data_IF_619033637746
#
_entry.id   IF_619033637746
#
_cell.length_a   1.000
_cell.length_b   1.000
_cell.length_c   1.000
_cell.angle_alpha   90.00
_cell.angle_beta   90.00
_cell.angle_gamma   90.00
#
_symmetry.space_group_name_H-M   'P 1'
#
loop_
_entity.id
_entity.type
_entity.pdbx_description
1 polymer ?
#
# COMPACT_ATOMS: atom_id res chain seq x y z
N UNK A 1 -7.09 2.54 3.08
CA UNK A 1 -6.63 3.84 3.28
C UNK A 1 -4.68 3.65 3.29
N UNK A 2 -4.20 2.65 2.97
CA UNK A 2 -3.11 2.67 3.01
C UNK A 2 -2.26 2.97 1.49
N UNK A 3 -3.15 2.22 0.43
CA UNK A 3 -2.70 2.67 -0.83
C UNK A 3 -2.44 4.39 -0.95
N UNK A 4 -3.41 5.25 -0.59
CA UNK A 4 -3.27 6.85 -0.50
C UNK A 4 -2.60 7.49 -0.22
N UNK A 5 -1.85 7.09 1.40
CA UNK A 5 -0.31 7.46 2.22
C UNK A 5 0.71 7.07 1.20
N UNK A 6 0.99 5.98 0.67
CA UNK A 6 1.89 5.49 -0.33
C UNK A 6 1.85 6.02 -1.68
N UNK A 7 0.52 6.23 -2.67
CA UNK A 7 0.92 7.11 -3.50
C UNK A 7 1.00 8.68 -3.18
N UNK A 8 0.51 9.19 -2.13
CA UNK A 8 0.49 10.33 -1.55
C UNK A 8 2.14 10.66 -1.28
N UNK A 9 2.61 9.53 -0.74
CA UNK A 9 4.42 9.85 -1.26
C UNK A 9 4.91 9.74 -2.75
N UNK A 10 4.47 8.73 -3.33
CA UNK A 10 5.24 8.36 -4.84
C UNK A 10 4.68 9.77 -5.50
N UNK A 11 3.58 10.68 -5.19
CA UNK A 11 2.75 11.90 -6.30
C UNK A 11 3.91 12.90 -5.74
N UNK A 12 3.88 12.81 -4.12
CA UNK A 12 4.62 14.56 -3.99
C UNK A 12 2.87 14.69 -3.57
N UNK A 13 1.92 14.32 -3.01
CA UNK A 13 0.30 14.72 -2.51
C UNK A 13 1.21 14.46 -0.39
N UNK A 14 2.17 14.87 -0.44
CA UNK A 14 2.50 14.23 0.61
C UNK A 14 2.17 14.67 2.03
N UNK A 15 1.91 13.70 3.34
CA UNK A 15 1.55 14.24 4.66
C UNK A 15 0.20 14.16 4.47
N UNK A 16 -0.96 13.57 5.15
CA UNK A 16 -2.09 13.28 5.46
C UNK A 16 -3.21 14.43 5.31
N UNK A 17 -4.31 14.41 4.19
CA UNK A 17 -5.32 15.11 3.76
C UNK A 17 -4.50 16.41 3.48
N UNK A 18 -3.89 17.25 2.51
CA UNK A 18 -3.35 17.63 1.86
C UNK A 18 -3.99 17.85 0.87
N UNK A 19 -5.50 17.99 0.45
CA UNK A 19 -6.02 18.25 -0.50
C UNK A 19 -6.05 19.54 -1.30
N UNK A 20 -5.41 19.96 -0.51
CA UNK A 20 -4.91 21.57 -1.32
C UNK A 20 -3.92 21.85 -1.65
N UNK A 21 -3.16 20.76 -2.73
CA UNK A 21 -2.30 21.15 -3.13
C UNK A 21 -2.40 21.47 -4.99
N UNK A 22 -2.34 23.04 -5.01
CA UNK A 22 -2.90 23.28 -6.53
C UNK A 22 -2.07 22.61 -7.90
N UNK A 23 -2.15 23.00 -8.90
CA UNK A 23 -1.85 22.04 -9.76
C UNK A 23 -0.09 22.59 -10.43
N UNK A 24 0.15 23.90 -9.94
CA UNK A 24 1.27 24.47 -9.98
C UNK A 24 2.54 23.65 -9.31
N UNK A 25 1.70 23.66 -7.79
CA UNK A 25 2.64 23.02 -6.94
C UNK A 25 2.87 21.46 -7.05
N UNK A 26 2.20 20.45 -7.52
CA UNK A 26 2.16 19.38 -8.02
C UNK A 26 3.06 19.54 -9.40
N UNK A 27 2.67 20.28 -10.21
CA UNK A 27 3.89 20.50 -11.35
C UNK A 27 5.39 20.66 -10.99
N UNK A 28 5.28 21.54 -10.01
CA UNK A 28 6.64 22.10 -9.63
C UNK A 28 7.33 20.37 -8.85
N UNK A 29 6.29 20.10 -7.80
CA UNK A 29 6.65 18.80 -7.14
C UNK A 29 7.18 17.44 -8.18
N UNK A 30 6.40 17.37 -9.27
CA UNK A 30 6.94 16.28 -10.17
C UNK A 30 8.11 16.39 -10.83
N UNK A 31 8.54 17.88 -11.26
CA UNK A 31 10.03 18.49 -11.64
C UNK A 31 11.09 18.05 -11.21
N UNK A 32 11.17 18.29 -9.28
CA UNK A 32 11.53 18.02 -8.41
C UNK A 32 11.95 16.47 -8.52
N UNK A 33 10.90 15.62 -8.37
CA UNK A 33 11.10 14.46 -8.40
C UNK A 33 11.86 14.05 -9.90
N UNK A 34 11.61 14.62 -10.85
CA UNK A 34 12.13 13.59 -12.24
C UNK A 34 13.62 14.04 -11.93
N UNK A 35 14.16 15.13 -11.56
CA UNK A 35 15.23 15.92 -11.55
C UNK A 35 16.29 14.86 -10.08
N UNK A 36 15.53 14.57 -8.93
CA UNK A 36 16.17 13.88 -8.37
C UNK A 36 16.03 12.48 -8.22
N UNK A 37 15.37 11.92 -9.15
CA UNK A 37 15.39 11.03 -9.68
C UNK A 37 16.29 10.80 -10.83
N UNK A 38 16.99 11.44 -11.40
CA UNK A 38 17.56 10.65 -12.56
C UNK A 38 16.45 11.04 -13.60
N UNK A 39 15.51 11.12 -14.42
CA UNK A 39 14.12 10.30 -14.85
C UNK A 39 14.59 11.40 -15.86
N UNK A 40 13.75 11.22 -16.84
CA UNK A 40 13.60 11.79 -17.99
C UNK A 40 12.80 13.26 -18.03
N UNK A 41 12.77 14.61 -18.55
CA UNK A 41 12.14 15.14 -18.21
C UNK A 41 10.40 15.09 -19.23
N UNK A 42 11.00 14.08 -19.67
CA UNK A 42 9.75 13.41 -21.09
C UNK A 42 9.13 12.73 -20.23
N UNK A 43 9.59 12.35 -19.54
CA UNK A 43 8.64 10.97 -18.13
C UNK A 43 7.51 11.36 -18.14
N UNK A 44 6.41 10.60 -17.83
CA UNK A 44 5.09 11.24 -17.36
C UNK A 44 4.57 10.11 -15.96
N UNK A 45 3.45 11.19 -15.19
CA UNK A 45 3.17 10.49 -13.59
C UNK A 45 3.18 9.45 -13.44
N UNK A 46 2.87 8.70 -14.17
CA UNK A 46 2.45 6.65 -14.32
C UNK A 46 3.74 6.18 -14.51
N UNK A 47 4.50 6.28 -15.12
CA UNK A 47 5.71 5.85 -15.96
C UNK A 47 7.14 6.47 -13.88
N UNK A 48 6.34 7.37 -13.47
CA UNK A 48 7.34 7.76 -12.46
C UNK A 48 7.21 6.76 -10.91
N UNK A 49 5.75 6.49 -11.51
CA UNK A 49 5.33 5.65 -10.27
C UNK A 49 6.04 4.33 -9.50
N UNK A 50 7.24 3.38 -10.39
CA UNK A 50 7.80 2.76 -9.84
C UNK A 50 8.01 1.66 -11.13
N UNK A 51 8.95 0.98 -11.48
CA UNK A 51 9.01 -0.04 -12.33
C UNK A 51 8.75 -1.16 -11.98
N UNK A 52 8.66 -1.89 -12.59
CA UNK A 52 8.51 -3.64 -12.04
C UNK A 52 10.21 -4.05 -11.98
N UNK A 53 10.68 -4.70 -11.02
CA UNK A 53 11.87 -4.92 -10.54
C UNK A 53 12.37 -6.60 -10.37
N UNK A 54 12.91 -7.29 -11.11
CA UNK A 54 13.31 -8.26 -11.15
C UNK A 54 14.26 -8.77 -9.79
N UNK A 55 13.54 -9.72 -8.56
CA UNK A 55 14.47 -10.10 -7.27
C UNK A 55 15.33 -10.97 -7.45
N UNK A 56 16.62 -10.22 -7.90
CA UNK A 56 17.64 -10.84 -7.85
C UNK A 56 18.07 -11.90 -8.95
N UNK A 57 17.26 -12.05 -10.09
CA UNK A 57 16.49 -13.32 -11.14
C UNK A 57 16.17 -14.04 -10.25
N UNK A 58 15.91 -14.34 -9.25
CA UNK A 58 15.36 -15.35 -8.16
C UNK A 58 13.94 -15.15 -8.02
N UNK A 59 13.00 -14.63 -9.03
CA UNK A 59 11.70 -15.08 -9.70
C UNK A 59 11.34 -16.74 -9.55
N UNK A 60 10.91 -17.24 -8.35
CA UNK A 60 9.91 -18.36 -8.60
C UNK A 60 8.94 -18.12 -9.83
N UNK A 61 8.64 -19.22 -10.20
CA UNK A 61 7.69 -19.12 -10.82
C UNK A 61 5.79 -18.62 -10.44
N UNK A 62 5.42 -18.27 -10.44
CA UNK A 62 3.70 -17.36 -9.73
C UNK A 62 4.93 -16.10 -8.38
N UNK A 63 6.00 -15.68 -8.43
CA UNK A 63 6.68 -14.98 -7.62
C UNK A 63 5.85 -13.72 -7.66
N UNK A 64 5.19 -12.69 -7.24
CA UNK A 64 4.52 -11.53 -7.20
C UNK A 64 5.14 -10.60 -7.20
N UNK A 65 5.22 -9.43 -8.32
CA UNK A 65 5.59 -7.84 -8.63
C UNK A 65 6.24 -7.69 -7.53
N UNK A 66 7.80 -7.37 -7.44
CA UNK A 66 8.17 -6.16 -6.77
C UNK A 66 8.17 -5.29 -7.94
N UNK A 67 8.54 -4.05 -7.09
CA UNK A 67 8.57 -2.73 -7.56
C UNK A 67 9.22 -1.81 -7.20
N UNK A 68 10.58 -1.13 -7.94
CA UNK A 68 11.40 -0.56 -7.52
C UNK A 68 10.71 1.39 -7.90
N UNK A 69 10.88 1.84 -7.10
CA UNK A 69 10.73 3.13 -6.61
C UNK A 69 11.42 3.91 -6.26
N UNK A 70 11.89 5.50 -6.62
CA UNK A 70 12.33 6.27 -6.27
C UNK A 70 11.64 6.97 -5.72
N UNK A 71 12.01 7.58 -4.02
CA UNK A 71 11.32 8.36 -3.25
C UNK A 71 12.24 9.79 -2.38
N UNK A 72 11.50 10.85 -3.39
CA UNK A 72 12.43 12.24 -3.24
C UNK A 72 12.55 12.18 -1.39
N UNK A 73 13.67 12.67 -1.22
CA UNK A 73 14.04 13.04 0.22
C UNK A 73 14.23 11.83 1.08
N UNK A 74 14.07 10.39 0.58
CA UNK A 74 14.07 9.52 1.46
C UNK A 74 14.83 8.29 0.66
N UNK A 75 14.57 8.21 -0.62
CA UNK A 75 15.83 6.79 -1.45
C UNK A 75 15.83 6.98 -3.01
N UNK A 76 16.69 6.83 -3.05
CA UNK A 76 17.09 6.61 -4.65
C UNK A 76 16.25 5.66 -5.66
N UNK A 77 16.58 4.36 -4.51
CA UNK A 77 16.40 3.01 -4.88
C UNK A 77 15.39 2.69 -4.03
N UNK A 78 14.16 1.99 -3.78
CA UNK A 78 13.49 1.43 -2.93
C UNK A 78 12.68 0.11 -3.48
N UNK A 79 13.03 -0.93 -2.84
CA UNK A 79 11.96 -1.98 -3.47
C UNK A 79 10.97 -2.47 -2.54
N UNK A 80 9.54 -2.93 -3.16
CA UNK A 80 8.56 -3.41 -2.37
C UNK A 80 8.29 -4.24 -2.89
N UNK A 81 7.60 -5.52 -2.44
CA UNK A 81 6.19 -6.16 -2.99
C UNK A 81 5.03 -6.15 -2.40
N UNK A 82 4.13 -6.20 -3.10
CA UNK A 82 2.90 -6.74 -3.11
C UNK A 82 2.03 -7.54 -2.52
N UNK A 83 2.03 -7.77 -1.33
CA UNK A 83 1.68 -8.99 -0.32
C UNK A 83 0.24 -9.68 -1.26
N UNK A 84 0.51 -10.74 -1.74
CA UNK A 84 -0.88 -11.87 -2.68
C UNK A 84 -2.50 -11.67 -2.15
N UNK A 85 -3.67 -10.60 -2.47
CA UNK A 85 -5.12 -10.41 -1.85
C UNK A 85 -5.49 -11.58 -1.25
N UNK A 86 -5.48 -12.57 -1.97
CA UNK A 86 -6.29 -13.93 -1.36
C UNK A 86 -5.68 -14.58 -0.59
N UNK A 87 -4.01 -14.90 0.22
CA UNK A 87 -3.51 -15.76 1.04
C UNK A 87 -2.61 -14.27 2.23
N UNK A 88 -3.12 -12.96 2.15
CA UNK A 88 -3.22 -11.68 2.64
C UNK A 88 -4.13 -10.85 2.78
N UNK A 89 -5.18 -11.49 3.25
CA UNK A 89 -6.99 -10.49 3.10
C UNK A 89 -6.39 -9.40 4.12
N UNK A 90 -7.39 -8.07 3.19
CA UNK A 90 -7.62 -7.18 4.40
C UNK A 90 -9.00 -7.10 5.33
N UNK A 91 -9.10 -6.95 6.22
CA UNK A 91 -10.66 -6.88 6.71
C UNK A 91 -12.02 -6.35 6.36
N UNK A 92 -11.33 -5.41 5.33
CA UNK A 92 -12.85 -5.20 4.29
C UNK A 92 -12.78 -6.10 3.63
N UNK A 93 -11.90 -7.39 2.86
CA UNK A 93 -12.13 -8.26 1.87
C UNK A 93 -12.25 -9.64 2.58
N UNK A 94 -11.75 -9.74 3.88
CA UNK A 94 -12.65 -10.33 4.58
C UNK A 94 -13.64 -10.55 5.32
N UNK A 95 -13.87 -9.30 6.01
CA UNK A 95 -15.77 -9.24 6.74
C UNK A 95 -16.59 -9.09 5.95
N UNK A 96 -16.26 -7.79 5.33
CA UNK A 96 -17.69 -7.07 4.86
C UNK A 96 -17.84 -8.29 3.49
N UNK A 97 -16.47 -8.17 2.61
CA UNK A 97 -16.37 -8.73 1.60
C UNK A 97 -16.74 -10.28 1.31
N UNK A 98 -16.06 -11.01 2.85
CA UNK A 98 -16.40 -12.44 2.78
C UNK A 98 -15.40 -13.19 1.35
N UNK A 99 -14.52 -12.76 0.75
CA UNK A 99 -14.10 -12.94 -0.51
C UNK A 99 -13.28 -14.50 -0.34
N UNK A 100 -13.17 -14.94 1.14
CA UNK A 100 -12.78 -16.34 1.17
C UNK A 100 -13.64 -17.29 1.33
N UNK A 101 -14.88 -17.04 1.07
CA UNK A 101 -16.17 -17.87 0.99
C UNK A 101 -16.53 -17.67 -0.84
N UNK A 102 -16.56 -16.70 -1.20
CA UNK A 102 -16.97 -16.29 -2.75
C UNK A 102 -15.58 -17.18 -3.78
N UNK A 103 -14.29 -17.40 -3.48
CA UNK A 103 -13.39 -17.71 -4.25
C UNK A 103 -12.79 -19.15 -3.71
N UNK A 104 -13.69 -19.80 -2.31
CA UNK A 104 -13.15 -20.92 -1.62
C UNK A 104 -11.66 -21.21 -1.18
N UNK A 105 -10.82 -19.86 -1.27
CA UNK A 105 -9.65 -19.36 -0.83
C UNK A 105 -9.36 -19.01 0.70
N UNK A 106 -8.78 -19.81 1.61
CA UNK A 106 -8.98 -19.10 2.99
C UNK A 106 -7.47 -18.44 2.95
N UNK A 107 -7.68 -17.55 3.85
CA UNK A 107 -5.79 -16.63 3.83
C UNK A 107 -5.33 -17.25 4.96
N UNK A 108 -3.74 -16.92 4.59
CA UNK A 108 -3.24 -17.21 5.63
C UNK A 108 -2.89 -16.41 6.79
N UNK A 109 -3.16 -14.75 6.59
CA UNK A 109 -3.55 -13.97 7.59
C UNK A 109 -4.49 -12.83 7.17
N UNK A 110 -5.52 -12.28 7.87
CA UNK A 110 -5.61 -11.11 7.71
C UNK A 110 -5.50 -10.17 8.71
N UNK A 111 -5.53 -8.87 7.98
CA UNK A 111 -4.68 -7.83 8.32
C UNK A 111 -6.32 -6.97 8.92
N UNK A 112 -6.11 -6.05 9.70
CA UNK A 112 -7.00 -4.92 10.24
C UNK A 112 -5.75 -4.07 10.52
N UNK A 113 -6.27 -2.82 10.03
CA UNK A 113 -5.08 -1.71 10.44
C UNK A 113 -6.27 -1.18 11.91
N UNK A 114 -5.41 -0.65 13.14
CA UNK A 114 -5.80 -0.19 14.42
C UNK A 114 -7.24 0.57 14.16
N UNK A 115 -7.47 0.94 15.11
CA UNK A 115 -8.90 1.81 15.13
C UNK A 115 -8.47 2.70 16.19
N UNK A 116 -8.59 4.32 15.49
CA UNK A 116 -8.06 5.12 16.64
C UNK A 116 -9.30 5.57 17.34
N UNK A 117 -9.93 5.64 18.60
CA UNK A 117 -10.56 5.66 19.47
C UNK A 117 -10.80 4.04 20.07
N UNK A 118 -10.07 3.06 20.36
CA UNK A 118 -10.22 2.04 21.05
C UNK A 118 -9.60 2.49 22.42
N UNK A 119 -10.00 2.24 23.43
CA UNK A 119 -9.69 2.59 25.02
C UNK A 119 -8.97 1.06 25.64
N UNK A 120 -7.97 1.47 26.36
CA UNK A 120 -7.08 0.29 26.83
C UNK A 120 -8.52 -0.74 27.14
N UNK A 121 -9.69 -0.61 27.61
CA UNK A 121 -11.09 -1.37 27.78
C UNK A 121 -12.03 -1.80 26.80
N UNK A 122 -11.95 -0.54 25.74
CA UNK A 122 -13.02 -0.83 24.75
C UNK A 122 -12.26 -0.82 23.39
N UNK A 123 -11.53 -1.87 22.65
CA UNK A 123 -11.21 -1.90 21.18
C UNK A 123 -12.05 -3.36 20.43
N UNK A 124 -13.37 -3.07 20.59
CA UNK A 124 -14.19 -3.89 20.18
C UNK A 124 -14.76 -4.24 18.76
N UNK A 125 -15.17 -3.05 17.88
CA UNK A 125 -15.43 -3.03 16.80
C UNK A 125 -14.44 -4.07 15.92
N UNK A 126 -13.61 -4.24 16.13
CA UNK A 126 -12.08 -4.73 15.17
C UNK A 126 -12.04 -6.68 15.79
N UNK A 127 -11.59 -6.41 16.91
CA UNK A 127 -11.55 -7.61 17.93
C UNK A 127 -12.72 -8.50 17.81
N UNK A 128 -13.84 -7.86 17.91
CA UNK A 128 -14.79 -8.99 18.36
C UNK A 128 -14.68 -10.18 16.79
N UNK A 129 -14.75 -8.91 15.36
CA UNK A 129 -14.70 -9.63 14.48
C UNK A 129 -14.24 -10.83 13.78
N UNK A 130 -12.61 -10.52 14.87
CA UNK A 130 -11.90 -11.89 14.87
C UNK A 130 -12.34 -12.69 15.63
N UNK A 131 -12.66 -12.56 16.79
CA UNK A 131 -13.20 -13.41 17.74
C UNK A 131 -14.59 -14.43 17.43
N UNK A 132 -15.34 -13.36 16.45
CA UNK A 132 -16.37 -14.13 15.63
C UNK A 132 -16.10 -15.50 15.07
N UNK A 133 -14.55 -15.04 14.06
CA UNK A 133 -14.34 -16.09 13.25
C UNK A 133 -12.82 -16.90 13.98
N UNK A 134 -12.94 -16.87 15.10
CA UNK A 134 -11.92 -17.50 15.70
C UNK A 134 -10.63 -17.19 15.83
N UNK A 135 -10.01 -15.78 14.86
CA UNK A 135 -8.67 -15.43 14.81
C UNK A 135 -8.49 -14.61 15.87
N UNK A 136 -8.71 -14.20 17.02
CA UNK A 136 -8.09 -13.99 18.11
C UNK A 136 -8.90 -14.63 19.53
N UNK A 137 -7.98 -14.46 20.46
CA UNK A 137 -8.39 -15.16 21.44
C UNK A 137 -9.59 -14.52 22.55
N UNK A 138 -10.06 -15.08 22.86
CA UNK A 138 -10.75 -14.98 24.11
C UNK A 138 -10.74 -13.77 24.68
#
# INVERSE_FOLDING_TARGET
TDQTAFDDILRGRGRGHRRNMTGTERNAYFRYKLAWCGMKPSTNEADSMGMPSDLDGHHSMNSRRLFEVCIPDVAKHFQFGLLPLLLVANGHTFFVQQLQLQLGVWPLAVHATYQFGDQGDCAFGKRERFREWGMWLP
#
